data_IF_871457062303
#
_entry.id   IF_871457062303
#
_cell.length_a   1.000
_cell.length_b   1.000
_cell.length_c   1.000
_cell.angle_alpha   90.00
_cell.angle_beta   90.00
_cell.angle_gamma   90.00
#
_symmetry.space_group_name_H-M   'P 1'
#
loop_
_entity.id
_entity.type
_entity.pdbx_description
1 polymer ?
#
# COMPACT_ATOMS: atom_id res chain seq x y z
N UNK A 1 33.09 2.78 91.31
CA UNK A 1 34.38 2.64 90.80
C UNK A 1 34.41 3.13 88.97
N UNK A 2 34.56 4.19 88.68
CA UNK A 2 35.71 4.49 87.96
C UNK A 2 35.40 3.94 86.23
N UNK A 3 35.44 4.35 85.32
CA UNK A 3 36.12 6.20 84.69
C UNK A 3 35.24 6.06 83.77
N UNK A 4 35.25 7.41 83.38
CA UNK A 4 35.09 8.44 82.23
C UNK A 4 36.10 7.88 81.41
N UNK A 5 35.61 8.15 79.81
CA UNK A 5 36.67 8.65 78.26
C UNK A 5 35.45 9.28 77.65
N UNK A 6 36.06 11.02 77.49
CA UNK A 6 35.75 11.41 76.67
C UNK A 6 36.39 11.01 74.97
N UNK A 7 35.40 10.87 74.06
CA UNK A 7 35.83 11.22 72.46
C UNK A 7 35.40 11.77 71.63
N UNK A 8 36.14 12.95 71.13
CA UNK A 8 36.24 13.16 70.64
C UNK A 8 35.46 13.85 69.47
N UNK A 9 34.72 14.49 68.84
CA UNK A 9 33.90 14.89 67.41
C UNK A 9 35.32 15.27 66.36
N UNK A 10 35.66 14.61 65.22
CA UNK A 10 35.58 14.78 64.16
C UNK A 10 34.39 15.10 63.27
N UNK A 11 34.18 16.27 62.61
CA UNK A 11 33.52 16.53 61.57
C UNK A 11 34.01 16.14 60.30
N UNK A 12 33.03 15.38 59.23
CA UNK A 12 33.90 14.91 58.28
C UNK A 12 32.70 15.53 57.43
N UNK A 13 33.10 16.93 56.76
CA UNK A 13 31.97 17.21 55.69
C UNK A 13 32.37 16.80 54.03
N UNK A 14 31.25 16.15 53.92
CA UNK A 14 31.27 15.51 52.36
C UNK A 14 30.48 16.16 51.37
N UNK A 15 31.81 17.04 50.58
CA UNK A 15 31.30 18.07 50.09
C UNK A 15 30.92 16.68 48.44
N UNK A 16 29.63 16.69 48.24
CA UNK A 16 28.59 16.26 46.79
C UNK A 16 29.34 17.22 46.10
N UNK A 17 30.25 16.32 45.30
CA UNK A 17 30.30 17.17 43.53
C UNK A 17 29.30 16.60 42.78
N UNK A 18 28.01 16.98 42.89
CA UNK A 18 27.55 17.05 41.36
C UNK A 18 28.06 17.15 40.07
N UNK A 19 28.28 16.22 39.76
CA UNK A 19 29.16 15.72 38.09
C UNK A 19 27.48 15.88 37.35
N UNK A 20 27.59 17.47 37.34
CA UNK A 20 26.35 17.63 35.75
C UNK A 20 26.94 16.79 34.65
N UNK A 21 25.81 15.52 34.61
CA UNK A 21 26.45 14.93 33.39
C UNK A 21 25.50 16.07 32.47
N UNK A 22 26.62 16.56 31.76
CA UNK A 22 25.74 17.24 30.41
C UNK A 22 25.34 16.24 29.17
N UNK A 23 24.13 16.01 29.46
CA UNK A 23 23.70 15.10 28.09
C UNK A 23 23.75 15.42 26.88
N UNK A 24 24.81 14.91 25.84
CA UNK A 24 25.12 15.10 24.64
C UNK A 24 24.07 14.99 23.86
N UNK A 25 23.69 16.22 23.02
CA UNK A 25 22.01 16.17 22.09
C UNK A 25 22.45 14.90 21.60
N UNK A 26 21.70 13.73 21.40
CA UNK A 26 21.76 12.85 20.57
C UNK A 26 21.74 13.27 19.18
N UNK A 27 23.33 13.23 18.53
CA UNK A 27 23.07 13.48 17.19
C UNK A 27 22.18 12.61 16.45
N UNK A 28 20.89 13.65 15.95
CA UNK A 28 20.19 12.84 15.12
C UNK A 28 21.08 11.44 13.98
N UNK A 29 20.64 10.04 13.94
CA UNK A 29 21.07 9.54 13.17
C UNK A 29 21.09 9.73 11.69
N UNK A 30 22.11 10.27 11.07
CA UNK A 30 21.88 10.61 9.69
C UNK A 30 21.13 10.03 8.65
N UNK A 31 20.10 10.32 8.24
CA UNK A 31 19.66 8.96 7.25
C UNK A 31 20.21 8.74 5.50
N UNK A 32 20.97 7.29 6.01
CA UNK A 32 22.02 6.81 4.79
C UNK A 32 21.16 6.14 3.36
N UNK A 33 19.91 5.55 3.92
CA UNK A 33 19.35 4.60 2.96
C UNK A 33 17.72 4.98 3.21
N UNK A 34 17.07 4.67 2.32
CA UNK A 34 15.24 4.76 2.34
C UNK A 34 14.92 3.50 1.54
N UNK A 35 14.40 2.74 2.24
CA UNK A 35 13.64 1.19 1.42
C UNK A 35 11.92 1.58 0.99
N UNK A 36 12.21 1.44 -0.27
CA UNK A 36 10.79 1.65 -1.21
C UNK A 36 9.95 0.19 -1.28
N UNK A 37 8.84 -0.08 -0.69
CA UNK A 37 8.44 -1.29 -1.27
C UNK A 37 7.27 -1.31 -2.39
N UNK A 38 7.35 -2.05 -3.79
CA UNK A 38 6.62 -2.11 -4.51
C UNK A 38 6.37 -3.25 -5.05
N UNK A 39 5.45 -3.24 -6.13
CA UNK A 39 4.65 -4.37 -6.83
C UNK A 39 5.04 -3.56 -8.68
N UNK A 40 4.78 -5.34 -9.11
CA UNK A 40 4.95 -5.11 -10.95
C UNK A 40 3.53 -4.09 -11.19
N UNK A 41 3.23 -3.49 -10.31
CA UNK A 41 1.94 -2.75 -10.86
C UNK A 41 1.88 -0.91 -10.36
N UNK A 42 1.46 -0.18 -11.20
CA UNK A 42 1.46 1.21 -11.24
C UNK A 42 2.82 1.71 -11.36
N UNK A 43 2.90 3.04 -10.76
CA UNK A 43 3.85 4.06 -11.18
C UNK A 43 5.66 3.75 -11.00
N UNK A 44 5.25 2.91 -9.47
CA UNK A 44 6.77 2.84 -8.82
C UNK A 44 8.29 1.60 -9.83
N UNK A 45 7.98 0.55 -10.53
CA UNK A 45 8.65 0.32 -11.52
C UNK A 45 9.42 1.13 -12.98
N UNK A 46 7.94 2.16 -12.82
CA UNK A 46 8.91 3.18 -13.82
C UNK A 46 9.70 4.55 -13.21
N UNK A 47 9.73 4.84 -12.23
CA UNK A 47 10.45 5.51 -11.21
C UNK A 47 11.73 5.15 -11.29
N UNK A 48 11.59 3.13 -10.80
CA UNK A 48 12.78 2.56 -10.46
C UNK A 48 13.68 2.61 -11.63
N UNK A 49 12.98 2.44 -13.10
CA UNK A 49 13.77 2.17 -14.16
C UNK A 49 14.51 3.74 -15.07
N UNK A 50 13.44 4.74 -14.38
CA UNK A 50 14.20 6.22 -14.87
C UNK A 50 15.17 6.24 -13.45
N UNK A 51 15.02 5.94 -12.51
CA UNK A 51 16.25 6.13 -11.60
C UNK A 51 16.17 7.64 -10.70
N UNK A 52 15.00 8.39 -10.95
CA UNK A 52 14.51 9.40 -10.70
C UNK A 52 14.68 9.67 -9.18
N UNK A 53 13.88 8.62 -8.50
CA UNK A 53 14.56 9.21 -6.60
C UNK A 53 16.03 8.62 -6.41
N UNK A 54 16.76 7.64 -7.32
CA UNK A 54 18.22 7.93 -6.90
C UNK A 54 18.76 9.27 -7.28
N UNK A 55 18.32 9.94 -8.26
CA UNK A 55 19.18 11.42 -8.42
C UNK A 55 18.81 12.00 -7.65
N UNK A 56 17.48 12.29 -7.12
CA UNK A 56 16.68 13.12 -6.27
C UNK A 56 17.51 12.75 -4.79
N UNK A 57 17.34 11.82 -4.50
CA UNK A 57 18.28 11.32 -2.84
C UNK A 57 19.56 11.44 -2.50
N UNK A 58 20.18 11.01 -3.99
CA UNK A 58 21.72 11.09 -3.99
C UNK A 58 22.23 12.62 -3.55
N UNK A 59 21.66 13.57 -3.79
CA UNK A 59 22.03 15.28 -3.34
C UNK A 59 22.06 15.20 -1.89
N UNK A 60 21.29 14.29 -1.43
CA UNK A 60 21.50 14.59 0.51
C UNK A 60 22.22 13.47 1.02
N UNK A 61 23.04 12.77 0.06
CA UNK A 61 23.70 11.34 0.82
C UNK A 61 22.85 10.35 1.14
N UNK A 62 21.81 10.32 0.31
CA UNK A 62 20.63 9.29 0.41
C UNK A 62 20.59 7.93 -0.58
N UNK A 63 20.37 6.56 -0.26
CA UNK A 63 20.46 5.45 -1.12
C UNK A 63 19.17 5.17 -1.10
N UNK A 64 18.55 4.60 -2.01
CA UNK A 64 17.47 3.90 -2.30
C UNK A 64 17.51 2.93 -2.52
N UNK A 65 16.44 2.21 -1.86
CA UNK A 65 16.56 0.88 -1.93
C UNK A 65 15.34 -0.12 -2.17
N UNK A 66 14.99 -0.77 -3.26
CA UNK A 66 13.85 -1.42 -3.88
C UNK A 66 13.66 -2.25 -3.31
N UNK A 67 12.84 -2.83 -2.76
CA UNK A 67 12.27 -4.00 -2.47
C UNK A 67 10.80 -4.51 -3.38
N UNK A 68 11.02 -5.64 -3.84
CA UNK A 68 9.47 -6.11 -4.27
C UNK A 68 8.84 -6.96 -3.71
N UNK A 69 7.44 -6.91 -3.86
CA UNK A 69 6.46 -7.84 -3.20
C UNK A 69 5.18 -8.22 -4.06
N UNK A 70 4.66 -9.31 -4.34
CA UNK A 70 3.79 -9.67 -5.03
C UNK A 70 2.33 -8.92 -4.96
N UNK A 71 2.10 -8.19 -4.05
CA UNK A 71 1.01 -7.86 -3.95
C UNK A 71 1.14 -6.99 -2.39
N UNK A 72 0.21 -5.75 -2.11
CA UNK A 72 -0.12 -4.71 -1.22
C UNK A 72 0.11 -5.52 0.35
N UNK A 73 -0.56 -6.22 0.87
CA UNK A 73 -0.85 -6.93 2.33
C UNK A 73 0.62 -7.29 2.50
N UNK A 74 1.76 -7.86 2.40
CA UNK A 74 3.50 -8.16 2.61
C UNK A 74 3.92 -6.92 2.81
N UNK A 75 3.60 -5.90 1.74
CA UNK A 75 4.24 -4.41 2.11
C UNK A 75 3.88 -3.33 3.35
N UNK A 76 2.89 -3.90 3.67
CA UNK A 76 2.39 -3.17 4.76
C UNK A 76 3.00 -3.97 5.96
N UNK A 77 3.19 -5.20 5.96
CA UNK A 77 3.70 -5.72 6.96
C UNK A 77 5.21 -5.17 7.37
N UNK A 78 5.62 -5.68 6.11
CA UNK A 78 7.27 -4.86 6.08
C UNK A 78 7.48 -3.55 6.24
N UNK A 79 6.57 -2.46 6.23
CA UNK A 79 6.29 -1.08 6.64
C UNK A 79 6.03 -1.37 8.48
N UNK A 80 5.16 -1.83 8.58
CA UNK A 80 4.85 -2.23 10.11
C UNK A 80 6.42 -2.58 10.92
N UNK A 81 6.93 -3.37 10.78
CA UNK A 81 8.02 -3.97 11.03
C UNK A 81 8.87 -2.95 10.94
N UNK A 82 9.23 -2.05 10.09
CA UNK A 82 10.27 -0.67 9.66
C UNK A 82 11.53 -1.59 8.73
N UNK A 83 10.86 -2.83 7.95
CA UNK A 83 11.96 -3.03 6.93
C UNK A 83 11.46 -2.37 5.91
N UNK A 84 10.69 -2.00 5.35
CA UNK A 84 10.05 -0.84 4.72
C UNK A 84 10.07 0.66 5.17
N UNK A 85 10.26 1.81 4.25
CA UNK A 85 10.11 2.81 5.06
C UNK A 85 8.68 3.65 4.16
N UNK A 86 8.32 3.30 2.89
CA UNK A 86 7.66 4.21 2.20
C UNK A 86 7.25 2.73 0.91
N UNK A 87 6.19 2.74 0.60
CA UNK A 87 5.09 1.81 -0.41
C UNK A 87 3.89 2.58 -1.02
N UNK A 88 3.64 1.54 -1.51
CA UNK A 88 2.46 1.21 -2.32
C UNK A 88 1.51 0.31 -2.07
N UNK A 89 -0.15 1.01 -2.31
CA UNK A 89 -0.90 -0.90 -1.71
C UNK A 89 -2.88 0.45 -2.63
N UNK A 90 -3.19 -0.51 -2.52
CA UNK A 90 -4.96 -0.55 -3.00
C UNK A 90 -5.53 -0.29 -1.70
N UNK A 91 -6.38 -0.03 -1.62
CA UNK A 91 -7.54 0.51 -1.00
C UNK A 91 -7.81 -0.45 0.63
N UNK A 92 -8.19 -1.38 0.61
CA UNK A 92 -7.96 -2.43 1.43
C UNK A 92 -7.05 -2.45 2.23
N UNK A 93 -5.98 -3.12 2.00
CA UNK A 93 -4.30 -3.55 2.68
C UNK A 93 -4.81 -2.38 3.99
N UNK A 94 -4.22 -0.99 3.20
CA UNK A 94 -4.23 -0.42 4.90
C UNK A 94 -5.34 -0.56 5.77
N UNK A 95 -6.08 -0.58 5.46
CA UNK A 95 -7.84 -0.99 6.57
C UNK A 95 -7.26 -2.30 7.65
N UNK A 96 -6.74 -3.03 6.77
CA UNK A 96 -6.30 -4.63 7.21
C UNK A 96 -5.51 -4.30 8.50
N UNK A 97 -4.49 -3.73 8.11
CA UNK A 97 -3.18 -3.23 8.77
C UNK A 97 -3.76 -2.38 9.82
N UNK A 98 -4.47 -0.99 9.77
CA UNK A 98 -4.93 -0.04 10.46
C UNK A 98 -6.07 -1.03 12.04
N UNK A 99 -6.51 -1.72 11.51
CA UNK A 99 -7.03 -2.53 12.52
C UNK A 99 -6.48 -3.48 13.26
N UNK A 100 -5.27 -4.03 12.12
CA UNK A 100 -4.10 -4.49 13.51
C UNK A 100 -3.23 -4.11 13.76
N UNK A 101 -3.52 -2.85 14.37
CA UNK A 101 -2.65 -1.34 14.74
C UNK A 101 -1.17 -1.23 14.23
N UNK A 102 -1.14 -1.69 12.85
CA UNK A 102 0.32 -1.11 12.07
C UNK A 102 0.28 0.04 12.57
N UNK A 103 2.32 0.27 12.54
CA UNK A 103 3.19 1.15 12.54
C UNK A 103 3.31 1.92 11.37
N UNK A 104 2.05 2.73 10.85
CA UNK A 104 1.90 3.30 9.45
C UNK A 104 1.17 4.33 9.36
N UNK A 105 0.95 5.08 8.35
CA UNK A 105 0.58 6.23 8.00
C UNK A 105 0.03 6.09 6.61
N UNK A 106 -0.62 6.38 6.10
CA UNK A 106 -1.60 6.97 4.79
C UNK A 106 -0.65 8.52 4.59
N UNK A 107 0.17 8.81 3.54
CA UNK A 107 0.99 9.72 3.02
C UNK A 107 0.57 10.86 1.82
N UNK A 108 0.31 9.86 0.75
CA UNK A 108 -0.62 10.05 -0.18
C UNK A 108 -1.75 8.94 -0.99
N UNK A 109 -2.47 10.10 -1.90
CA UNK A 109 -3.54 9.41 -2.07
C UNK A 109 -3.62 8.79 -4.21
N UNK A 110 -3.74 7.83 -4.65
CA UNK A 110 -3.93 8.06 -6.03
C UNK A 110 -5.21 7.67 -6.56
N UNK A 111 -5.98 8.52 -6.79
CA UNK A 111 -7.63 8.52 -7.26
C UNK A 111 -7.30 7.27 -8.62
N UNK A 112 -7.64 6.59 -8.68
CA UNK A 112 -7.91 5.54 -9.95
C UNK A 112 -9.38 6.01 -10.78
N UNK A 113 -9.84 5.68 -12.01
CA UNK A 113 -10.53 5.31 -12.64
C UNK A 113 -11.28 4.44 -12.69
N UNK A 114 -10.68 3.35 -11.93
CA UNK A 114 -11.33 1.95 -11.57
C UNK A 114 -11.48 0.98 -13.33
N UNK A 115 -10.96 1.38 -13.59
CA UNK A 115 -10.59 0.68 -14.63
C UNK A 115 -9.93 -0.70 -14.96
N UNK A 116 -8.84 -0.59 -14.25
CA UNK A 116 -7.47 -1.12 -13.63
C UNK A 116 -7.91 -2.46 -13.23
N UNK A 117 -8.67 -2.97 -12.41
CA UNK A 117 -8.98 -3.77 -11.83
C UNK A 117 -10.35 -4.41 -12.44
N UNK A 118 -10.62 -5.60 -12.39
CA UNK A 118 -11.65 -6.40 -12.83
C UNK A 118 -11.74 -7.43 -12.33
N UNK A 119 -13.47 -8.07 -12.43
CA UNK A 119 -13.95 -9.33 -12.32
C UNK A 119 -14.15 -10.17 -13.29
N UNK A 120 -13.41 -11.62 -13.62
CA UNK A 120 -13.12 -11.88 -15.09
C UNK A 120 -13.90 -13.17 -14.98
N UNK A 121 -14.29 -13.82 -15.64
CA UNK A 121 -14.64 -14.88 -16.14
C UNK A 121 -14.00 -15.95 -17.39
N UNK A 122 -14.15 -16.92 -17.63
CA UNK A 122 -13.84 -17.71 -18.76
C UNK A 122 -15.26 -16.86 -19.96
N UNK A 123 -14.91 -17.10 -21.20
CA UNK A 123 -15.96 -16.22 -22.02
C UNK A 123 -16.88 -17.25 -22.42
N UNK A 124 -16.98 -18.45 -22.37
CA UNK A 124 -17.95 -19.89 -22.59
C UNK A 124 -18.68 -19.68 -20.91
N UNK A 125 -18.28 -18.76 -20.08
CA UNK A 125 -19.02 -19.00 -18.43
C UNK A 125 -20.70 -18.37 -18.59
N UNK A 126 -21.31 -19.16 -17.97
CA UNK A 126 -23.11 -19.11 -17.64
C UNK A 126 -22.96 -17.81 -16.58
N UNK A 127 -21.90 -17.71 -16.03
CA UNK A 127 -22.35 -15.95 -14.94
C UNK A 127 -22.13 -14.93 -16.15
N UNK A 128 -23.25 -14.60 -15.99
CA UNK A 128 -23.44 -13.04 -17.22
C UNK A 128 -23.51 -12.11 -16.27
N UNK A 129 -24.10 -12.05 -14.83
CA UNK A 129 -24.58 -10.82 -14.16
C UNK A 129 -23.40 -11.00 -12.61
N UNK A 130 -23.57 -9.86 -11.96
CA UNK A 130 -23.12 -9.61 -10.21
C UNK A 130 -24.08 -10.98 -9.53
N UNK A 131 -25.09 -10.99 -9.41
CA UNK A 131 -26.32 -11.92 -9.59
C UNK A 131 -25.72 -13.30 -9.23
N UNK A 132 -25.13 -13.31 -10.61
CA UNK A 132 -24.78 -15.04 -10.91
C UNK A 132 -23.29 -15.27 -10.24
N UNK A 133 -22.75 -14.77 -9.90
CA UNK A 133 -21.55 -14.89 -8.64
C UNK A 133 -21.58 -15.66 -7.64
N UNK A 134 -23.14 -15.79 -7.17
CA UNK A 134 -24.09 -16.66 -5.96
C UNK A 134 -23.77 -18.45 -6.00
N UNK A 135 -22.99 -18.75 -5.37
CA UNK A 135 -22.73 -20.54 -5.08
C UNK A 135 -21.33 -20.43 -6.30
N UNK A 136 -20.25 -19.52 -6.71
CA UNK A 136 -19.49 -19.49 -7.10
C UNK A 136 -18.11 -19.94 -6.72
N UNK A 137 -16.99 -20.17 -6.89
CA UNK A 137 -15.68 -19.99 -6.55
C UNK A 137 -14.77 -18.79 -6.92
N UNK A 138 -14.64 -17.91 -6.39
CA UNK A 138 -13.96 -16.55 -7.11
C UNK A 138 -12.40 -16.38 -6.27
N UNK A 139 -11.71 -16.62 -6.88
CA UNK A 139 -10.26 -16.39 -6.97
C UNK A 139 -10.34 -15.21 -6.57
N UNK A 140 -9.19 -14.73 -5.86
CA UNK A 140 -8.78 -13.42 -5.39
C UNK A 140 -7.43 -12.76 -4.34
N UNK A 141 -6.49 -11.99 -4.12
CA UNK A 141 -5.96 -12.09 -3.19
C UNK A 141 -6.21 -11.47 -1.72
N UNK A 142 -6.20 -12.13 -0.85
CA UNK A 142 -6.58 -11.87 0.22
C UNK A 142 -6.11 -10.79 1.03
N UNK A 143 -7.61 -9.78 1.26
CA UNK A 143 -6.86 -8.22 2.21
C UNK A 143 -6.73 -7.46 1.15
N UNK A 144 -6.28 -7.46 -0.45
CA UNK A 144 -5.95 -7.04 -1.55
C UNK A 144 -6.91 -5.46 -1.99
N UNK A 145 -6.84 -5.15 -2.86
CA UNK A 145 -7.93 -3.95 -3.78
C UNK A 145 -8.84 -5.11 -4.15
N UNK A 146 -8.50 -6.18 -5.03
CA UNK A 146 -9.53 -7.12 -5.40
C UNK A 146 -10.15 -7.78 -4.39
N UNK A 147 -9.82 -8.14 -3.04
CA UNK A 147 -10.85 -8.38 -1.94
C UNK A 147 -12.27 -7.48 -2.10
N UNK A 148 -11.90 -6.09 -1.91
CA UNK A 148 -12.62 -5.29 -1.59
C UNK A 148 -13.56 -4.90 -2.90
N UNK A 149 -12.68 -5.08 -4.60
CA UNK A 149 -14.18 -4.95 -5.60
C UNK A 149 -14.60 -6.38 -5.64
N UNK A 150 -14.22 -7.42 -4.94
CA UNK A 150 -14.95 -8.86 -5.21
C UNK A 150 -16.36 -8.06 -3.84
N UNK A 151 -16.40 -8.22 -2.28
CA UNK A 151 -16.97 -8.02 -1.83
C UNK A 151 -18.07 -7.00 -2.33
N UNK A 152 -17.49 -5.33 -2.63
CA UNK A 152 -18.37 -4.39 -3.68
C UNK A 152 -19.40 -5.02 -4.28
N UNK A 153 -19.07 -6.09 -5.60
CA UNK A 153 -19.81 -6.79 -6.41
C UNK A 153 -20.62 -7.14 -5.89
N UNK A 154 -20.43 -8.41 -4.96
CA UNK A 154 -21.32 -9.19 -4.03
C UNK A 154 -22.42 -8.39 -3.52
N UNK A 155 -22.09 -7.17 -2.76
CA UNK A 155 -23.36 -6.10 -1.97
C UNK A 155 -24.26 -5.88 -3.57
N UNK A 156 -23.21 -5.34 -4.36
CA UNK A 156 -24.45 -4.68 -5.58
C UNK A 156 -24.80 -5.48 -6.48
N UNK A 157 -24.31 -6.93 -6.22
CA UNK A 157 -25.32 -8.32 -6.55
C UNK A 157 -26.51 -9.09 -5.45
N UNK A 158 -26.66 -8.12 -4.79
CA UNK A 158 -27.65 -8.87 -3.83
C UNK A 158 -27.10 -10.01 -2.83
N UNK A 159 -25.69 -10.51 -2.96
CA UNK A 159 -25.35 -11.72 -2.74
C UNK A 159 -24.33 -11.66 -1.24
N UNK A 160 -24.95 -12.26 -0.42
CA UNK A 160 -23.55 -12.11 0.66
C UNK A 160 -22.26 -12.86 0.71
N UNK A 161 -21.47 -12.43 1.56
CA UNK A 161 -20.27 -13.08 1.18
C UNK A 161 -20.06 -14.43 1.72
N UNK A 162 -20.84 -15.36 2.27
CA UNK A 162 -20.98 -16.35 2.91
C UNK A 162 -21.79 -17.32 1.83
N UNK A 163 -22.30 -17.10 0.75
CA UNK A 163 -23.10 -17.61 -0.52
C UNK A 163 -21.94 -17.42 -1.57
N UNK A 164 -20.61 -17.23 -1.56
CA UNK A 164 -19.79 -17.66 -2.21
C UNK A 164 -18.56 -18.58 -1.64
N UNK A 165 -17.99 -19.00 -2.40
CA UNK A 165 -16.59 -19.92 -1.88
C UNK A 165 -15.33 -18.76 -2.16
N UNK A 166 -15.05 -18.20 -1.48
CA UNK A 166 -13.61 -17.08 -1.43
C UNK A 166 -12.65 -18.65 -1.89
N UNK A 167 -11.78 -17.80 -3.10
CA UNK A 167 -10.24 -18.74 -2.89
C UNK A 167 -9.28 -17.98 -2.97
N UNK A 168 -8.44 -17.89 -2.04
CA UNK A 168 -7.55 -16.87 -1.48
C UNK A 168 -5.91 -17.21 -2.22
N UNK A 169 -5.95 -16.79 -3.22
CA UNK A 169 -4.48 -16.86 -3.79
C UNK A 169 -3.79 -15.70 -4.20
N UNK A 170 -2.52 -15.51 -4.11
CA UNK A 170 -1.97 -14.59 -4.97
C UNK A 170 -1.69 -14.27 -6.42
N UNK A 171 -1.57 -13.25 -6.61
CA UNK A 171 -1.83 -13.38 -8.59
C UNK A 171 -1.12 -14.00 -9.36
N UNK A 172 -0.06 -14.71 -8.63
CA UNK A 172 0.56 -15.89 -9.96
C UNK A 172 -0.02 -16.61 -9.74
N UNK A 173 -0.51 -17.33 -8.96
CA UNK A 173 -0.92 -18.63 -8.42
C UNK A 173 -2.14 -18.71 -8.55
N UNK A 174 -2.87 -17.24 -8.93
CA UNK A 174 -4.30 -17.39 -9.77
C UNK A 174 -4.19 -17.82 -10.96
N UNK A 175 -3.22 -17.15 -11.90
CA UNK A 175 -3.44 -17.30 -13.07
C UNK A 175 -3.54 -19.05 -13.53
N UNK A 176 -2.70 -19.46 -12.98
CA UNK A 176 -2.88 -21.12 -12.95
C UNK A 176 -4.14 -21.53 -12.52
N UNK A 177 -4.57 -21.44 -11.77
CA UNK A 177 -5.84 -21.72 -10.79
C UNK A 177 -7.05 -21.42 -11.87
N UNK A 178 -7.26 -20.16 -12.11
CA UNK A 178 -8.07 -19.65 -13.37
C UNK A 178 -8.18 -20.38 -14.79
N UNK A 179 -6.93 -20.43 -15.38
CA UNK A 179 -6.52 -21.28 -16.25
C UNK A 179 -6.92 -22.50 -16.26
N UNK A 180 -6.74 -23.38 -15.36
CA UNK A 180 -7.15 -24.54 -15.05
C UNK A 180 -8.45 -24.87 -14.54
N UNK A 181 -9.26 -24.09 -14.82
CA UNK A 181 -10.95 -23.98 -14.80
C UNK A 181 -10.96 -24.21 -13.04
N UNK A 182 -9.87 -24.14 -12.12
CA UNK A 182 -10.22 -24.06 -10.54
C UNK A 182 -11.47 -22.87 -10.03
N UNK A 183 -11.40 -21.76 -10.79
CA UNK A 183 -11.88 -20.64 -10.13
C UNK A 183 -12.90 -20.62 -11.25
N UNK A 184 -14.19 -20.37 -10.90
CA UNK A 184 -15.55 -19.42 -11.91
C UNK A 184 -15.37 -18.28 -12.25
N UNK A 185 -14.97 -17.58 -11.07
CA UNK A 185 -14.33 -16.06 -11.49
C UNK A 185 -12.95 -15.60 -11.00
N UNK A 186 -12.60 -14.62 -11.28
CA UNK A 186 -11.23 -14.25 -10.86
C UNK A 186 -11.04 -12.45 -10.53
N UNK A 187 -11.14 -11.93 -9.50
CA UNK A 187 -10.84 -10.26 -9.08
C UNK A 187 -9.52 -9.71 -9.22
N UNK A 188 -9.37 -9.44 -10.08
CA UNK A 188 -7.69 -8.72 -10.45
C UNK A 188 -7.64 -7.78 -11.08
N UNK A 189 -6.14 -7.02 -10.98
CA UNK A 189 -5.86 -5.96 -11.58
C UNK A 189 -4.83 -6.20 -12.29
N UNK A 190 -4.27 -5.11 -13.14
CA UNK A 190 -3.48 -4.85 -14.13
C UNK A 190 -2.22 -4.95 -13.38
N UNK A 191 -0.61 -5.74 -14.61
CA UNK A 191 -0.86 -5.79 -15.66
C UNK A 191 -1.89 -7.35 -15.48
N UNK A 192 -2.19 -8.36 -14.64
CA UNK A 192 -2.26 -9.65 -14.49
C UNK A 192 -3.79 -9.27 -15.38
N UNK A 193 -4.56 -8.71 -15.25
CA UNK A 193 -5.66 -8.13 -15.67
C UNK A 193 -5.63 -8.24 -17.31
N UNK A 194 -5.00 -7.23 -17.70
CA UNK A 194 -4.54 -7.27 -19.43
C UNK A 194 -3.39 -8.39 -19.60
N UNK A 195 -3.27 -9.12 -19.22
CA UNK A 195 -3.05 -10.39 -19.08
C UNK A 195 -3.87 -11.62 -19.05
N UNK A 196 -4.39 -11.81 -18.87
CA UNK A 196 -5.71 -12.53 -18.84
C UNK A 196 -6.64 -12.30 -20.22
N UNK A 197 -6.63 -11.04 -20.10
CA UNK A 197 -7.33 -10.51 -21.34
C UNK A 197 -6.43 -10.69 -23.33
N UNK A 198 -5.45 -11.46 -22.82
CA UNK A 198 -5.13 -11.95 -24.01
C UNK A 198 -5.60 -13.24 -24.46
N UNK A 199 -6.59 -13.75 -23.62
CA UNK A 199 -6.59 -15.25 -23.32
C UNK A 199 -8.69 -15.14 -23.38
N UNK A 200 -9.41 -16.05 -23.63
CA UNK A 200 -10.81 -15.99 -23.82
C UNK A 200 -11.67 -15.76 -22.37
N UNK A 201 -11.38 -14.42 -22.07
CA UNK A 201 -11.95 -14.25 -21.04
C UNK A 201 -13.21 -13.35 -21.10
N UNK A 202 -13.95 -12.76 -20.24
CA UNK A 202 -14.83 -11.47 -20.22
C UNK A 202 -15.32 -10.97 -18.80
N UNK A 203 -14.84 -9.92 -19.08
CA UNK A 203 -15.53 -9.24 -17.59
C UNK A 203 -16.76 -8.82 -17.41
N UNK A 204 -17.19 -9.03 -16.02
CA UNK A 204 -18.55 -9.08 -15.55
C UNK A 204 -18.73 -7.68 -14.75
N UNK A 205 -17.75 -7.09 -14.13
CA UNK A 205 -17.64 -5.81 -13.96
C UNK A 205 -15.92 -5.65 -13.37
N UNK A 206 -15.66 -3.67 -13.94
CA UNK A 206 -14.74 -3.38 -13.05
C UNK A 206 -15.36 -2.49 -11.85
N UNK A 207 -13.81 -2.62 -11.03
CA UNK A 207 -13.66 -1.69 -9.74
C UNK A 207 -14.61 -1.02 -9.91
N UNK A 208 -14.60 0.47 -10.58
CA UNK A 208 -15.32 1.77 -11.14
C UNK A 208 -17.03 1.26 -11.38
N UNK A 209 -17.10 0.07 -11.20
CA UNK A 209 -18.85 -0.17 -11.27
C UNK A 209 -19.02 -0.57 -9.81
N UNK A 210 -17.98 -0.10 -8.96
CA UNK A 210 -19.14 -1.20 -7.75
C UNK A 210 -18.57 -0.71 -6.47
N UNK A 211 -17.24 0.21 -6.91
CA UNK A 211 -16.83 0.96 -5.84
C UNK A 211 -15.87 2.49 -5.84
N UNK A 212 -15.87 3.63 -5.22
CA UNK A 212 -14.72 4.30 -5.66
C UNK A 212 -13.26 3.70 -5.55
N UNK A 213 -12.60 3.44 -6.32
CA UNK A 213 -11.28 3.11 -6.40
C UNK A 213 -10.29 4.13 -5.88
N UNK A 214 -9.45 3.54 -5.30
CA UNK A 214 -8.14 4.37 -4.58
C UNK A 214 -6.99 3.74 -4.40
N UNK A 215 -6.31 4.38 -4.71
CA UNK A 215 -4.17 3.20 -3.99
C UNK A 215 -3.90 4.19 -3.00
N UNK A 216 -2.82 3.92 -2.34
CA UNK A 216 -2.45 4.88 -1.35
C UNK A 216 -1.10 4.78 -0.93
N UNK A 217 -0.45 5.56 -0.92
CA UNK A 217 1.23 6.24 -0.43
C UNK A 217 0.89 5.42 0.77
N UNK A 218 1.75 4.67 1.74
CA UNK A 218 1.58 4.50 2.85
C UNK A 218 3.46 4.49 3.52
N UNK A 219 3.57 5.18 4.67
CA UNK A 219 5.45 4.89 5.02
C UNK A 219 4.81 4.51 6.48
N UNK A 220 6.19 3.97 7.46
CA UNK A 220 5.97 4.16 8.25
C UNK A 220 6.32 5.37 9.28
N UNK A 221 5.37 5.05 10.17
CA UNK A 221 4.89 6.24 10.99
C UNK A 221 6.24 6.74 12.03
N UNK A 222 7.13 5.96 12.34
CA UNK A 222 8.41 6.73 12.95
C UNK A 222 9.42 7.04 12.19
N UNK A 223 9.65 6.46 10.70
CA UNK A 223 10.26 7.05 9.91
C UNK A 223 9.98 8.59 9.25
N UNK A 224 8.28 8.21 9.26
CA UNK A 224 7.63 9.77 8.68
C UNK A 224 7.97 10.88 9.66
N UNK A 225 7.74 10.40 11.15
CA UNK A 225 7.70 11.50 12.30
C UNK A 225 9.52 12.24 12.32
N UNK A 226 10.36 10.90 12.21
CA UNK A 226 11.89 11.83 11.73
C UNK A 226 12.32 12.08 10.52
N UNK A 227 11.53 12.26 9.28
CA UNK A 227 11.98 12.28 8.51
C UNK A 227 11.26 12.76 6.95
N UNK A 228 10.20 13.88 7.55
CA UNK A 228 8.73 14.08 7.46
C UNK A 228 9.36 15.00 5.71
N UNK A 229 10.69 15.79 5.73
CA UNK A 229 10.89 16.30 4.28
C UNK A 229 10.97 15.52 3.54
N UNK A 230 11.49 14.06 4.12
CA UNK A 230 11.85 12.89 2.99
C UNK A 230 10.98 12.73 2.76
N UNK A 231 9.77 12.17 3.39
CA UNK A 231 8.33 11.48 2.84
C UNK A 231 7.52 12.51 1.63
N UNK A 232 7.48 14.31 2.42
CA UNK A 232 7.23 14.82 1.29
C UNK A 232 8.03 14.85 0.11
N UNK A 233 9.44 14.84 -0.01
CA UNK A 233 9.83 14.72 -1.29
C UNK A 233 9.83 13.45 -1.98
N UNK A 234 9.51 12.13 -1.26
CA UNK A 234 9.26 11.15 -2.00
C UNK A 234 7.59 11.23 -2.89
N UNK A 235 6.96 12.22 -1.95
CA UNK A 235 5.30 12.42 -2.80
C UNK A 235 5.46 13.15 -3.53
N UNK A 236 6.32 14.13 -3.64
CA UNK A 236 6.74 15.22 -5.01
C UNK A 236 7.06 14.78 -5.96
N UNK A 237 7.88 13.98 -5.71
CA UNK A 237 9.22 13.09 -6.88
C UNK A 237 8.25 12.53 -7.29
N UNK A 238 7.37 11.32 -7.03
CA UNK A 238 6.29 10.43 -7.35
C UNK A 238 5.06 11.21 -8.25
N UNK A 239 5.11 12.33 -7.58
CA UNK A 239 3.69 13.39 -8.62
C UNK A 239 4.47 13.81 -9.94
N UNK A 240 5.08 14.23 -9.82
CA UNK A 240 6.02 15.20 -10.59
C UNK A 240 6.31 13.73 -11.94
N UNK A 241 6.44 12.20 -11.35
CA UNK A 241 6.71 10.96 -12.46
C UNK A 241 5.49 10.85 -12.57
N UNK A 242 4.51 11.02 -12.06
CA UNK A 242 3.11 10.52 -12.43
C UNK A 242 2.52 11.39 -13.41
N UNK A 243 2.79 12.56 -13.48
CA UNK A 243 2.54 13.67 -14.49
C UNK A 243 3.81 13.19 -15.61
N UNK A 244 4.40 13.27 -15.88
CA UNK A 244 5.56 13.11 -16.98
C UNK A 244 4.71 11.52 -17.62
N UNK A 245 4.39 10.11 -16.81
CA UNK A 245 4.04 8.72 -16.94
C UNK A 245 2.66 9.49 -17.84
N UNK A 246 1.71 10.43 -17.35
CA UNK A 246 0.77 10.76 -18.36
C UNK A 246 0.71 10.76 -19.69
N UNK A 247 1.92 11.84 -19.53
CA UNK A 247 2.33 12.28 -21.10
C UNK A 247 2.82 11.48 -22.05
N UNK A 248 3.51 10.65 -21.42
CA UNK A 248 4.77 9.70 -22.06
C UNK A 248 4.38 8.09 -22.04
N UNK A 249 3.32 7.95 -22.19
CA UNK A 249 2.79 6.42 -21.77
C UNK A 249 3.52 5.10 -22.82
N UNK A 250 4.04 5.89 -23.84
CA UNK A 250 4.42 4.38 -24.57
C UNK A 250 6.17 4.46 -24.05
N UNK A 251 6.49 5.43 -23.71
CA UNK A 251 8.01 5.62 -23.07
C UNK A 251 7.53 4.60 -21.69
N UNK A 252 6.64 4.90 -20.80
CA UNK A 252 5.95 3.92 -19.60
C UNK A 252 6.12 2.49 -19.61
N UNK A 253 5.50 1.86 -20.95
CA UNK A 253 4.94 0.59 -21.58
C UNK A 253 6.45 0.20 -22.22
N UNK A 254 7.66 0.75 -22.72
CA UNK A 254 8.97 0.14 -22.90
C UNK A 254 9.53 0.19 -21.49
N UNK A 255 9.66 1.02 -20.58
CA UNK A 255 10.49 0.91 -19.38
C UNK A 255 9.72 0.06 -18.79
N UNK A 256 8.69 -0.26 -18.39
CA UNK A 256 8.17 -1.47 -17.20
C UNK A 256 8.31 -2.58 -18.42
N UNK A 257 8.20 -3.15 -19.78
CA UNK A 257 8.39 -4.17 -20.21
C UNK A 257 10.05 -4.34 -19.85
N UNK A 258 11.17 -3.49 -19.47
CA UNK A 258 12.48 -4.03 -19.57
C UNK A 258 12.45 -4.15 -18.03
N UNK A 259 11.86 -3.42 -17.24
CA UNK A 259 11.93 -4.03 -15.61
C UNK A 259 11.21 -4.88 -15.46
N UNK A 260 10.02 -5.36 -15.25
CA UNK A 260 9.34 -6.46 -15.17
C UNK A 260 9.16 -7.72 -15.95
N UNK A 261 9.24 -7.72 -17.17
CA UNK A 261 9.08 -8.63 -18.37
C UNK A 261 8.02 -9.17 -18.52
N UNK A 262 7.29 -8.29 -18.64
CA UNK A 262 5.55 -7.89 -18.65
C UNK A 262 5.55 -8.02 -20.35
N UNK A 263 4.53 -8.92 -20.63
CA UNK A 263 4.15 -8.34 -22.48
C UNK A 263 3.97 -7.29 -22.58
N UNK A 264 4.46 -6.53 -23.98
CA UNK A 264 3.90 -4.68 -24.58
C UNK A 264 2.71 -4.69 -24.43
N UNK A 265 2.19 -5.44 -25.09
CA UNK A 265 0.86 -5.28 -25.25
C UNK A 265 0.10 -5.48 -24.29
N UNK A 266 -0.11 -6.07 -23.19
CA UNK A 266 -0.65 -6.23 -22.25
C UNK A 266 -0.21 -4.87 -21.38
N UNK A 267 0.75 -4.60 -21.63
CA UNK A 267 1.13 -3.09 -20.95
C UNK A 267 0.83 -2.36 -21.16
N UNK A 268 0.53 -2.15 -22.40
CA UNK A 268 -0.20 -0.85 -23.12
C UNK A 268 -1.69 -0.70 -22.78
N UNK A 269 -2.28 -2.00 -23.01
CA UNK A 269 -3.58 -1.78 -22.45
C UNK A 269 -3.66 -1.62 -20.72
N UNK A 270 -2.69 -1.77 -20.10
CA UNK A 270 -2.55 -1.55 -18.77
C UNK A 270 -2.61 -0.09 -18.03
N UNK A 271 -1.49 0.19 -18.83
CA UNK A 271 -1.16 2.01 -18.84
C UNK A 271 -1.95 2.78 -19.61
N UNK A 272 -2.60 2.27 -20.14
CA UNK A 272 -3.82 3.34 -21.27
C UNK A 272 -5.12 3.55 -20.22
N UNK A 273 -5.44 2.09 -19.34
CA UNK A 273 -6.47 2.41 -17.72
C UNK A 273 -5.89 3.12 -16.90
N UNK A 274 -4.60 3.16 -16.85
CA UNK A 274 -3.99 3.92 -15.54
C UNK A 274 -4.55 5.31 -15.38
N UNK A 275 -4.36 5.78 -14.34
CA UNK A 275 -5.02 7.23 -13.96
C UNK A 275 -3.40 7.72 -13.08
N UNK A 276 -2.63 8.27 -14.10
CA UNK A 276 -1.09 8.71 -13.31
C UNK A 276 -1.55 9.96 -12.66
N UNK A 277 -2.01 9.97 -11.53
CA UNK A 277 -2.20 10.98 -10.54
C UNK A 277 -1.78 10.56 -9.27
N UNK A 278 -0.91 11.77 -8.73
CA UNK A 278 -0.70 11.64 -7.00
C UNK A 278 -1.48 12.79 -6.33
N UNK A 279 -2.18 13.15 -5.78
CA UNK A 279 -2.62 13.74 -4.81
C UNK A 279 -2.47 13.84 -3.24
N UNK A 280 -2.74 15.14 -2.57
CA UNK A 280 -2.84 15.37 -0.87
C UNK A 280 -4.26 14.13 -0.82
N UNK A 281 -4.18 13.73 0.59
CA UNK A 281 -5.15 13.18 0.94
C UNK A 281 -6.53 13.60 1.57
N UNK A 282 -7.63 13.99 0.64
CA UNK A 282 -8.39 14.98 0.83
C UNK A 282 -9.51 13.82 1.63
N UNK A 283 -10.63 15.15 2.30
CA UNK A 283 -11.63 14.67 2.79
C UNK A 283 -12.97 13.76 2.51
N UNK A 284 -12.73 14.02 0.71
CA UNK A 284 -13.35 12.90 0.02
C UNK A 284 -12.98 11.55 -0.55
N UNK A 285 -11.69 11.54 -0.16
CA UNK A 285 -10.96 10.41 -0.07
C UNK A 285 -11.11 9.11 1.27
N UNK A 286 -10.94 10.36 2.34
CA UNK A 286 -10.36 9.68 3.71
C UNK A 286 -12.27 9.19 3.56
N UNK A 287 -13.50 9.84 3.24
CA UNK A 287 -14.92 9.29 3.67
C UNK A 287 -15.06 7.79 2.34
N UNK A 288 -14.86 8.40 1.37
CA UNK A 288 -14.51 6.66 0.85
C UNK A 288 -13.81 5.65 1.10
N UNK A 289 -12.44 5.92 1.95
CA UNK A 289 -11.79 4.96 2.32
C UNK A 289 -12.28 4.44 3.91
N UNK A 290 -13.20 5.63 4.16
CA UNK A 290 -13.72 5.13 5.67
C UNK A 290 -15.44 3.87 5.48
N UNK A 291 -16.09 4.26 4.25
CA UNK A 291 -17.04 3.71 3.52
C UNK A 291 -16.86 2.00 3.53
N UNK A 292 -15.00 1.91 2.77
CA UNK A 292 -14.60 0.67 2.81
C UNK A 292 -14.29 -0.30 3.90
N UNK A 293 -13.57 0.46 4.53
CA UNK A 293 -13.57 0.30 6.12
C UNK A 293 -14.88 0.00 6.74
N UNK A 294 -15.79 0.30 6.70
CA UNK A 294 -17.18 0.14 7.33
C UNK A 294 -17.70 -1.42 6.87
N UNK A 295 -17.58 -1.03 5.55
CA UNK A 295 -18.04 -2.25 4.92
C UNK A 295 -17.12 -3.71 5.05
N UNK A 296 -16.11 -3.28 5.43
CA UNK A 296 -15.24 -5.11 5.69
C UNK A 296 -15.71 -4.98 7.43
N UNK A 297 -15.86 -4.20 8.40
CA UNK A 297 -16.24 -4.09 9.94
C UNK A 297 -17.69 -4.91 9.95
N UNK A 298 -18.77 -4.51 8.98
CA UNK A 298 -20.07 -5.11 8.75
C UNK A 298 -20.12 -6.32 8.00
N UNK A 299 -19.05 -7.16 7.77
CA UNK A 299 -18.89 -8.23 7.48
C UNK A 299 -17.91 -8.88 8.39
N UNK A 300 -17.90 -8.33 9.24
CA UNK A 300 -16.78 -9.22 10.36
C UNK A 300 -15.47 -9.26 9.53
N UNK A 301 -15.10 -8.91 8.30
CA UNK A 301 -13.94 -8.93 7.87
C UNK A 301 -12.43 -8.88 8.40
N UNK A 302 -12.68 -7.24 9.34
CA UNK A 302 -12.10 -6.77 10.44
C UNK A 302 -12.41 -7.00 12.05
N UNK A 303 -11.75 -7.54 13.19
CA UNK A 303 -12.52 -7.49 14.35
C UNK A 303 -12.95 -5.76 15.24
N UNK A 304 -12.57 -4.96 14.59
CA UNK A 304 -13.11 -4.10 15.09
C UNK A 304 -13.62 -2.74 14.33
N UNK A 305 -14.26 -1.45 14.21
CA UNK A 305 -14.31 -0.33 13.71
C UNK A 305 -13.00 0.38 12.94
N UNK A 306 -12.76 1.38 12.70
CA UNK A 306 -11.49 2.02 12.78
C UNK A 306 -12.03 3.38 12.21
N UNK A 307 -11.24 4.38 12.58
CA UNK A 307 -11.33 5.45 12.14
C UNK A 307 -10.38 5.90 10.82
N UNK A 308 -10.57 6.06 9.90
CA UNK A 308 -9.44 6.09 8.82
C UNK A 308 -8.41 7.31 8.90
N UNK A 309 -8.97 8.61 9.34
CA UNK A 309 -8.55 9.78 9.72
C UNK A 309 -7.51 9.89 10.59
N UNK A 310 -7.49 8.78 11.71
CA UNK A 310 -6.60 9.00 12.74
C UNK A 310 -5.23 8.86 12.49
N UNK A 311 -5.18 8.02 11.41
CA UNK A 311 -3.46 7.49 10.59
C UNK A 311 -3.44 8.50 9.11
N UNK A 312 -3.67 9.14 8.82
CA UNK A 312 -3.59 10.05 7.39
C UNK A 312 -2.88 11.63 8.26
N UNK A 313 -1.66 11.39 7.54
CA UNK A 313 -0.07 12.50 7.17
C UNK A 313 -0.89 13.28 6.36
N UNK A 314 -1.22 14.28 6.33
CA UNK A 314 -1.58 15.53 4.84
C UNK A 314 -0.09 16.01 4.79
N UNK A 315 0.19 15.74 3.25
CA UNK A 315 1.14 16.45 3.14
C UNK A 315 0.43 17.57 2.14
N UNK A 316 1.76 18.80 2.02
CA UNK A 316 0.74 19.96 1.09
C UNK A 316 2.44 19.70 -0.16
N UNK A 317 1.77 20.03 -1.12
CA UNK A 317 2.80 19.95 -2.79
C UNK A 317 3.62 21.14 -2.46
N UNK A 318 4.72 20.98 -3.16
CA UNK A 318 5.66 22.63 -2.69
C UNK A 318 6.09 23.22 -1.50
N UNK A 319 5.53 22.42 -0.65
CA UNK A 319 6.06 22.98 0.91
C UNK A 319 7.68 22.46 1.07
#
# INVERSE_FOLDING_TARGET
MSRSRRTILAGLSAALLFSGLAALPAMAQELKEVRIGFQKAGIFPAVKARGTLEKVLKSRGIQVKWVEFQFGPPILEAINTGNVDFGFTGDAPPIFAQAARANLLYVAALPSAGANEAIIVPENSPIKTLADLKGKKIGFAKDSSAHNTTVAALEKGGIAYSEITPVTLGPADAVAAFAGGNLDAWTIWDPYLALAEKGKVRVIASAKDVHDANSFFLANRDFTAKHVDIVALLNQTFAEESKWAGEHRAEIVASLHETTGVDSEALTRAVNRSTFLVTPITDRVVASQQATADRFFKLGLIPKAIDVKEIVWRWTPGS
#
